data_IF_628973306731
#
_entry.id   IF_628973306731
#
_cell.length_a   1.000
_cell.length_b   1.000
_cell.length_c   1.000
_cell.angle_alpha   90.00
_cell.angle_beta   90.00
_cell.angle_gamma   90.00
#
_symmetry.space_group_name_H-M   'P 1'
#
loop_
_entity.id
_entity.type
_entity.pdbx_description
1 polymer ?
#
# COMPACT_ATOMS: atom_id res chain seq x y z
N UNK A 1 7.71 3.15 8.46
CA UNK A 1 6.36 3.97 8.63
C UNK A 1 6.63 4.67 9.74
N UNK A 2 5.40 5.82 10.30
CA UNK A 2 5.59 6.30 11.40
C UNK A 2 4.50 6.41 12.47
N UNK A 3 3.67 5.57 11.86
CA UNK A 3 1.93 5.35 12.27
C UNK A 3 1.06 3.96 12.47
N UNK A 4 1.81 3.70 11.17
CA UNK A 4 1.22 2.48 11.64
C UNK A 4 2.11 1.12 12.04
N UNK A 5 1.25 0.35 12.96
CA UNK A 5 2.04 -0.69 13.58
C UNK A 5 2.10 -2.05 13.05
N UNK A 6 3.12 -2.60 12.57
CA UNK A 6 3.65 -3.89 11.67
C UNK A 6 3.36 -5.12 13.03
N UNK A 7 3.75 -4.86 14.33
CA UNK A 7 3.82 -5.39 15.46
C UNK A 7 3.46 -5.39 17.07
N UNK A 8 2.07 -4.53 16.92
CA UNK A 8 1.64 -4.24 18.09
C UNK A 8 1.09 -5.65 18.83
N UNK A 9 1.16 -5.60 20.15
CA UNK A 9 0.89 -6.30 21.46
C UNK A 9 -0.57 -6.15 21.62
N UNK A 10 -1.57 -7.17 21.28
CA UNK A 10 -2.47 -7.32 21.83
C UNK A 10 -3.00 -8.11 23.18
N UNK A 11 -2.78 -8.14 24.42
CA UNK A 11 -2.81 -9.04 25.58
C UNK A 11 -1.51 -9.54 25.59
N UNK A 12 -1.58 -10.80 25.71
CA UNK A 12 -0.86 -11.97 25.29
C UNK A 12 -0.12 -12.18 23.39
N UNK A 13 -1.06 -11.94 22.87
CA UNK A 13 -0.72 -11.56 21.18
C UNK A 13 0.06 -11.03 20.69
N UNK A 14 1.14 -11.37 20.00
CA UNK A 14 2.39 -10.47 19.12
C UNK A 14 2.00 -10.33 17.93
N UNK A 15 2.87 -9.88 16.93
CA UNK A 15 2.56 -9.39 15.37
C UNK A 15 1.50 -9.17 15.09
N UNK A 16 0.58 -8.02 15.81
CA UNK A 16 -0.71 -7.38 15.56
C UNK A 16 -0.51 -6.64 14.65
N UNK A 17 -0.77 -6.63 13.31
CA UNK A 17 -0.91 -5.41 12.77
C UNK A 17 -2.02 -4.34 12.91
N UNK A 18 -1.31 -3.20 12.93
CA UNK A 18 -2.80 -2.24 14.03
C UNK A 18 -2.28 -0.84 13.10
N UNK A 19 -3.10 -0.63 12.04
CA UNK A 19 -3.49 0.76 12.00
C UNK A 19 -3.96 2.26 12.89
N UNK A 20 -4.59 1.49 13.84
CA UNK A 20 -5.53 2.46 14.55
C UNK A 20 -4.94 3.43 14.88
N UNK A 21 -3.50 3.65 15.01
CA UNK A 21 -2.65 5.14 15.44
C UNK A 21 -3.12 6.26 14.12
N UNK A 22 -2.61 5.37 12.60
CA UNK A 22 -2.55 6.29 11.88
C UNK A 22 -3.81 6.54 11.14
N UNK A 23 -4.71 5.55 11.76
CA UNK A 23 -6.12 6.19 11.62
C UNK A 23 -6.89 7.53 12.28
N UNK A 24 -6.41 7.51 13.43
CA UNK A 24 -6.72 8.87 14.59
C UNK A 24 -6.01 9.73 13.91
N UNK A 25 -4.86 9.44 13.21
CA UNK A 25 -4.23 10.70 12.77
C UNK A 25 -4.55 11.46 11.75
N UNK A 26 -4.78 10.30 10.60
CA UNK A 26 -5.77 10.74 9.24
C UNK A 26 -6.03 12.09 9.02
N UNK A 27 -7.13 11.98 9.82
CA UNK A 27 -8.28 12.98 10.35
C UNK A 27 -7.90 14.53 9.98
N UNK A 28 -6.42 14.43 10.89
CA UNK A 28 -6.17 16.05 10.82
C UNK A 28 -4.59 16.47 10.00
N UNK A 29 -4.34 15.31 9.21
CA UNK A 29 -3.67 15.30 7.99
C UNK A 29 -4.25 15.28 6.52
N UNK A 30 -5.50 14.88 6.68
CA UNK A 30 -6.23 14.30 5.13
C UNK A 30 -6.16 15.51 4.70
N UNK A 31 -6.30 16.80 5.11
CA UNK A 31 -6.28 18.35 4.75
C UNK A 31 -5.45 18.89 3.78
N UNK A 32 -4.03 18.18 3.91
CA UNK A 32 -2.88 18.57 3.51
C UNK A 32 -2.44 16.94 2.47
N UNK A 33 -2.57 16.62 2.39
CA UNK A 33 -2.53 15.40 1.11
C UNK A 33 -3.48 15.79 -0.11
N UNK A 34 -2.73 15.37 -1.45
CA UNK A 34 -3.45 15.48 -2.82
C UNK A 34 -4.54 14.67 -2.89
N UNK A 35 -5.55 15.24 -3.94
CA UNK A 35 -6.84 14.63 -3.81
C UNK A 35 -6.97 13.33 -4.09
N UNK A 36 -5.91 12.47 -5.01
CA UNK A 36 -5.88 11.00 -5.07
C UNK A 36 -5.64 10.33 -4.10
N UNK A 37 -4.63 10.63 -3.44
CA UNK A 37 -3.82 10.43 -2.33
C UNK A 37 -4.94 10.62 -1.14
N UNK A 38 -5.29 11.27 -0.70
CA UNK A 38 -6.52 11.61 -0.20
C UNK A 38 -7.55 10.56 0.20
N UNK A 39 -7.75 10.35 -1.41
CA UNK A 39 -9.18 9.31 -1.76
C UNK A 39 -9.05 8.19 -1.49
N UNK A 40 -7.72 7.93 -1.48
CA UNK A 40 -7.46 6.63 -1.19
C UNK A 40 -7.13 5.78 0.06
N UNK A 41 -6.42 7.15 0.79
CA UNK A 41 -5.77 6.68 2.19
C UNK A 41 -7.13 7.31 3.24
N UNK A 42 -8.22 7.60 3.08
CA UNK A 42 -9.32 8.06 3.69
C UNK A 42 -10.76 7.22 2.89
N UNK A 43 -10.21 6.00 2.31
CA UNK A 43 -11.59 5.06 2.18
C UNK A 43 -11.34 4.22 3.50
N UNK A 44 -13.12 3.87 3.63
CA UNK A 44 -13.02 3.19 4.78
C UNK A 44 -13.28 1.48 4.75
N UNK A 45 -13.34 0.94 3.38
CA UNK A 45 -12.79 -0.49 2.85
C UNK A 45 -11.33 -0.32 2.96
N UNK A 46 -10.42 0.84 2.94
CA UNK A 46 -8.62 0.08 2.85
C UNK A 46 -8.06 -0.54 3.93
N UNK A 47 -8.42 -0.19 5.36
CA UNK A 47 -8.25 -0.77 6.18
C UNK A 47 -9.08 -1.57 6.97
N UNK A 48 -9.92 -1.66 6.74
CA UNK A 48 -10.83 -2.99 6.91
C UNK A 48 -10.19 -4.70 6.61
N UNK A 49 -9.75 -4.92 7.32
CA UNK A 49 -9.17 -6.15 6.48
C UNK A 49 -10.23 -7.67 6.12
N UNK A 50 -11.66 -7.12 6.58
CA UNK A 50 -12.77 -8.08 5.98
C UNK A 50 -12.85 -7.77 4.70
N UNK A 51 -12.83 -6.33 3.86
CA UNK A 51 -12.97 -5.37 2.86
C UNK A 51 -12.18 -6.24 1.66
N UNK A 52 -13.06 -6.56 0.34
CA UNK A 52 -12.31 -6.74 -0.84
C UNK A 52 -11.11 -5.68 -1.59
N UNK A 53 -11.65 -4.61 -1.05
CA UNK A 53 -10.42 -3.40 -1.53
C UNK A 53 -9.36 -2.98 -0.32
N UNK A 54 -9.20 -3.83 0.49
CA UNK A 54 -7.80 -3.60 1.76
C UNK A 54 -6.27 -4.07 1.05
N UNK A 55 -5.39 -3.27 0.77
CA UNK A 55 -4.02 -4.14 0.32
C UNK A 55 -3.82 -5.06 0.77
N UNK A 56 -3.78 -5.65 2.09
CA UNK A 56 -2.99 -6.59 3.15
C UNK A 56 -3.65 -7.69 1.89
N UNK A 57 -2.38 -8.68 1.97
CA UNK A 57 -2.43 -9.73 1.29
C UNK A 57 -2.45 -9.73 -0.17
N UNK A 58 -2.46 -8.20 -0.83
CA UNK A 58 -2.09 -8.80 -2.19
C UNK A 58 -0.38 -8.53 -2.63
N UNK A 59 -0.39 -9.02 -3.82
CA UNK A 59 1.26 -9.63 -4.57
C UNK A 59 1.57 -8.32 -5.25
N UNK A 60 2.57 -7.73 -5.05
CA UNK A 60 3.33 -7.25 -6.22
C UNK A 60 3.81 -8.07 -7.32
N UNK A 61 2.93 -7.44 -8.50
CA UNK A 61 2.73 -8.13 -9.81
C UNK A 61 4.01 -7.42 -10.99
N UNK A 62 3.75 -6.26 -11.24
CA UNK A 62 4.50 -5.15 -12.21
C UNK A 62 4.42 -3.51 -11.55
N UNK A 63 6.23 -3.72 -11.68
CA UNK A 63 6.59 -2.05 -11.76
C UNK A 63 6.48 -1.59 -12.78
N UNK A 64 6.38 -0.35 -13.59
CA UNK A 64 6.28 0.17 -14.58
C UNK A 64 6.63 1.57 -14.46
N UNK A 65 7.67 2.35 -15.59
CA UNK A 65 8.12 3.90 -15.19
C UNK A 65 8.61 4.09 -14.48
N UNK A 66 9.20 3.12 -13.57
CA UNK A 66 9.93 3.11 -12.56
C UNK A 66 11.61 4.47 -13.06
N UNK A 67 11.65 5.61 -12.57
CA UNK A 67 12.88 6.68 -12.50
C UNK A 67 12.65 7.23 -13.34
N UNK A 68 11.31 7.32 -14.24
CA UNK A 68 10.39 8.50 -14.61
C UNK A 68 9.33 9.06 -13.38
N UNK A 69 9.00 10.53 -13.70
CA UNK A 69 8.01 11.28 -13.85
C UNK A 69 6.14 10.24 -13.51
N UNK A 70 6.11 9.37 -14.50
CA UNK A 70 4.99 8.61 -14.44
C UNK A 70 5.53 7.06 -13.90
N UNK A 71 4.49 6.66 -13.08
CA UNK A 71 4.90 5.56 -12.74
C UNK A 71 3.52 4.25 -12.39
N UNK A 72 3.81 3.33 -12.27
CA UNK A 72 2.51 2.54 -12.49
C UNK A 72 3.11 1.18 -11.59
N UNK A 73 2.12 1.19 -10.67
CA UNK A 73 2.49 -0.43 -9.45
C UNK A 73 1.26 -1.53 -9.63
N UNK A 74 1.55 -2.47 -10.16
CA UNK A 74 0.37 -3.47 -10.40
C UNK A 74 0.28 -4.33 -8.84
N UNK A 75 -1.09 -4.55 -8.31
CA UNK A 75 -0.46 -5.54 -7.05
C UNK A 75 -2.25 -6.38 -8.06
N UNK A 76 -1.73 -7.96 -7.62
CA UNK A 76 -2.52 -8.72 -7.69
C UNK A 76 -3.06 -9.65 -6.59
N UNK A 77 -4.67 -9.60 -6.68
CA UNK A 77 -5.10 -10.20 -6.21
C UNK A 77 -5.13 -11.75 -5.28
N UNK A 78 -5.25 -12.59 -4.50
CA UNK A 78 -5.40 -13.82 -4.13
C UNK A 78 -6.89 -14.60 -3.70
N UNK A 79 -7.09 -15.39 -4.76
CA UNK A 79 -8.97 -15.68 -5.01
C UNK A 79 -9.29 -16.26 -3.27
N UNK A 80 -8.66 -16.78 -2.32
CA UNK A 80 -8.98 -16.75 -0.67
C UNK A 80 -9.09 -15.86 -0.50
N UNK A 81 -8.92 -14.49 -0.44
CA UNK A 81 -9.28 -13.39 -0.07
C UNK A 81 -10.02 -12.35 -0.52
N UNK A 82 -9.07 -11.91 -1.88
CA UNK A 82 -9.59 -10.63 -2.76
C UNK A 82 -9.76 -11.34 -4.12
N UNK A 83 -10.73 -10.97 -5.00
CA UNK A 83 -11.39 -10.64 -6.03
C UNK A 83 -11.50 -9.41 -7.07
N UNK A 84 -9.79 -8.91 -6.44
CA UNK A 84 -10.28 -7.85 -7.29
C UNK A 84 -8.25 -7.17 -7.33
N UNK A 85 -7.71 -6.93 -8.19
CA UNK A 85 -6.39 -6.46 -8.59
C UNK A 85 -6.51 -5.25 -8.25
N UNK A 86 -5.45 -4.20 -8.05
CA UNK A 86 -5.03 -3.26 -7.34
C UNK A 86 -4.15 -2.35 -8.50
N UNK A 87 -4.39 -1.24 -9.27
CA UNK A 87 -3.22 -0.90 -9.76
C UNK A 87 -3.64 0.98 -8.88
N UNK A 88 -2.25 0.86 -9.04
CA UNK A 88 -1.59 2.67 -8.54
C UNK A 88 -0.66 2.92 -9.52
N UNK A 89 -1.87 4.67 -9.97
CA UNK A 89 -0.99 5.16 -11.17
C UNK A 89 -0.50 6.00 -10.24
N UNK A 90 1.62 6.53 -10.02
CA UNK A 90 1.78 7.55 -9.29
C UNK A 90 1.99 9.17 -10.94
N UNK A 91 1.79 10.27 -10.10
CA UNK A 91 2.25 11.18 -11.13
C UNK A 91 3.00 12.15 -10.41
N UNK A 92 4.28 12.70 -11.48
CA UNK A 92 5.19 13.67 -10.54
C UNK A 92 5.88 13.05 -9.93
N UNK A 93 6.42 11.43 -9.93
CA UNK A 93 6.98 10.87 -9.05
C UNK A 93 8.43 11.35 -9.41
N UNK A 94 8.95 11.99 -7.95
CA UNK A 94 10.42 12.53 -7.23
C UNK A 94 11.20 11.68 -6.93
N UNK A 95 10.95 10.13 -6.12
CA UNK A 95 11.86 9.36 -5.44
C UNK A 95 11.00 8.16 -5.78
N UNK A 96 11.72 6.78 -5.76
CA UNK A 96 11.33 5.48 -5.75
C UNK A 96 12.43 4.82 -5.51
N UNK A 97 11.93 4.35 -4.08
CA UNK A 97 13.02 3.23 -3.23
C UNK A 97 12.58 1.81 -2.89
N UNK A 98 13.11 0.72 -3.24
CA UNK A 98 12.77 -0.91 -2.79
C UNK A 98 13.95 -0.80 -1.51
N UNK A 99 13.74 -0.85 -0.63
CA UNK A 99 13.99 -1.58 0.61
C UNK A 99 13.91 -3.12 0.81
N UNK A 100 14.60 -4.44 0.50
CA UNK A 100 14.24 -5.23 0.51
C UNK A 100 14.81 -5.80 2.54
N UNK A 101 14.14 -6.52 2.67
CA UNK A 101 14.30 -7.54 4.04
C UNK A 101 15.82 -8.16 4.56
N UNK A 102 16.41 -9.11 2.94
CA UNK A 102 17.47 -9.88 2.77
C UNK A 102 18.15 -9.52 2.15
N UNK A 103 19.74 -9.52 2.58
CA UNK A 103 20.82 -8.70 1.57
C UNK A 103 21.19 -9.74 0.05
N UNK A 104 20.51 -10.76 -0.21
CA UNK A 104 20.36 -11.58 -1.29
C UNK A 104 20.04 -11.03 -2.64
N UNK A 105 19.09 -10.09 -2.28
CA UNK A 105 18.79 -9.32 -3.99
C UNK A 105 17.82 -9.45 -4.24
N UNK A 106 16.96 -10.72 -4.12
CA UNK A 106 15.93 -11.20 -4.98
C UNK A 106 14.48 -9.86 -4.46
N UNK A 107 14.37 -9.80 -5.30
CA UNK A 107 13.62 -8.67 -5.96
C UNK A 107 11.54 -8.86 -5.40
N UNK A 108 11.33 -9.90 -4.70
CA UNK A 108 10.39 -10.66 -4.30
C UNK A 108 10.25 -10.15 -2.81
N UNK A 109 9.69 -9.21 -2.55
CA UNK A 109 8.94 -8.31 -1.65
C UNK A 109 7.88 -9.28 -0.81
N UNK A 110 7.21 -10.31 -1.36
CA UNK A 110 6.20 -11.35 -0.94
C UNK A 110 4.98 -10.31 -1.39
N UNK A 111 3.95 -10.66 0.05
CA UNK A 111 2.83 -9.96 0.00
C UNK A 111 2.51 -8.54 0.96
N UNK A 112 1.77 -8.14 0.77
CA UNK A 112 1.55 -6.63 1.20
C UNK A 112 1.12 -7.00 2.81
N UNK A 113 1.10 -6.24 3.68
CA UNK A 113 1.30 -6.22 4.89
C UNK A 113 0.03 -4.97 5.17
N UNK A 114 0.70 -4.05 4.92
CA UNK A 114 -0.27 -2.59 5.08
C UNK A 114 0.53 -1.40 4.63
N UNK A 115 -0.02 -0.10 4.05
CA UNK A 115 0.88 0.98 3.39
C UNK A 115 0.80 2.18 4.20
N UNK A 116 1.14 2.79 4.24
CA UNK A 116 0.99 4.19 4.80
C UNK A 116 1.14 5.83 3.81
N UNK A 117 0.35 6.57 4.05
CA UNK A 117 0.59 7.65 2.93
C UNK A 117 0.62 8.82 3.92
N UNK A 118 2.04 9.75 3.64
CA UNK A 118 1.52 11.40 4.29
C UNK A 118 1.92 12.16 3.11
N UNK A 119 1.42 13.25 4.08
CA UNK A 119 1.91 14.66 3.24
C UNK A 119 3.26 14.48 3.19
N UNK A 120 3.95 15.34 2.02
CA UNK A 120 5.13 15.40 1.92
C UNK A 120 5.32 16.71 1.20
N UNK A 121 6.50 17.30 0.78
CA UNK A 121 6.95 18.73 0.51
C UNK A 121 6.54 18.75 -1.11
N UNK A 122 6.74 17.42 -2.06
CA UNK A 122 6.51 17.24 -3.42
C UNK A 122 5.05 16.68 -4.08
N UNK A 123 4.28 16.16 -2.63
CA UNK A 123 2.92 15.96 -2.45
C UNK A 123 2.53 15.13 -1.68
N UNK A 124 2.99 13.79 -1.55
CA UNK A 124 2.65 12.87 -0.21
C UNK A 124 3.82 12.04 -0.96
N UNK A 125 4.28 11.09 0.36
CA UNK A 125 5.01 9.58 0.54
C UNK A 125 4.06 8.60 0.80
N UNK A 126 4.02 7.17 0.00
CA UNK A 126 3.38 6.58 -0.17
C UNK A 126 4.32 5.30 0.24
N UNK A 127 4.02 4.37 1.12
CA UNK A 127 5.27 3.69 2.57
C UNK A 127 4.15 2.17 1.90
N UNK A 128 4.75 1.15 1.67
CA UNK A 128 4.16 -0.06 1.67
C UNK A 128 4.98 -1.04 1.64
N UNK A 129 4.87 -1.62 3.11
CA UNK A 129 5.41 -2.76 3.75
C UNK A 129 4.41 -3.74 3.20
N UNK A 130 5.71 -4.99 2.70
CA UNK A 130 6.02 -6.09 2.26
C UNK A 130 6.40 -7.17 3.21
N UNK A 131 6.03 -8.37 3.26
CA UNK A 131 6.65 -9.58 4.27
C UNK A 131 8.17 -9.20 4.02
N UNK A 132 9.14 -9.32 2.80
CA UNK A 132 10.38 -9.37 2.71
C UNK A 132 10.87 -8.09 1.98
N UNK A 133 10.13 -7.05 2.40
CA UNK A 133 10.64 -5.38 2.38
C UNK A 133 9.81 -4.31 2.32
N UNK A 134 10.16 -3.06 1.89
CA UNK A 134 9.13 -1.70 1.94
C UNK A 134 9.48 -1.42 0.70
N UNK A 135 8.23 -0.97 -0.21
CA UNK A 135 8.36 0.27 -1.57
C UNK A 135 8.33 1.56 -0.54
N UNK A 136 8.93 2.72 -1.18
CA UNK A 136 8.53 4.10 -0.54
C UNK A 136 8.41 4.58 -1.77
N UNK A 137 7.22 5.49 -2.46
CA UNK A 137 6.85 6.24 -3.45
C UNK A 137 7.20 7.45 -2.69
N UNK A 138 7.44 9.00 -3.29
CA UNK A 138 7.30 10.29 -3.24
C UNK A 138 6.88 10.92 -4.83
N UNK A 139 5.68 11.01 -4.59
CA UNK A 139 4.88 12.11 -5.96
C UNK A 139 4.36 12.92 -5.39
N UNK A 140 3.67 13.15 -6.52
CA UNK A 140 2.54 14.64 -6.50
C UNK A 140 1.60 14.18 -6.13
N UNK A 141 0.74 13.20 -6.59
CA UNK A 141 -0.39 12.81 -6.63
C UNK A 141 -0.48 11.08 -7.26
N UNK A 142 -1.68 10.45 -6.49
CA UNK A 142 -1.38 9.18 -6.76
C UNK A 142 -3.25 8.84 -7.40
N UNK A 143 -3.49 7.92 -8.28
CA UNK A 143 -4.75 7.12 -8.37
C UNK A 143 -4.86 5.49 -8.29
N UNK A 144 -5.32 5.53 -7.32
CA UNK A 144 -5.79 3.50 -7.25
C UNK A 144 -7.14 3.49 -8.12
N UNK A 145 -6.86 1.98 -8.53
CA UNK A 145 -8.14 1.53 -9.17
C UNK A 145 -8.19 0.13 -8.97
N UNK A 146 -9.54 -0.27 -8.46
CA UNK A 146 -9.69 -1.69 -8.19
C UNK A 146 -10.31 -2.34 -9.50
N UNK A 147 -9.83 -3.26 -9.91
CA UNK A 147 -10.82 -4.00 -11.10
C UNK A 147 -10.88 -5.63 -10.68
N UNK A 148 -11.77 -6.56 -10.62
CA UNK A 148 -12.33 -7.23 -10.33
C UNK A 148 -11.75 -8.46 -11.21
N UNK A 149 -11.16 -9.53 -10.76
CA UNK A 149 -10.54 -10.61 -11.40
C UNK A 149 -11.34 -11.51 -11.25
N UNK A 150 -10.87 -12.80 -12.40
CA UNK A 150 -11.89 -13.80 -12.77
C UNK A 150 -10.84 -14.74 -11.34
N UNK A 151 -12.08 -15.19 -10.16
CA UNK A 151 -11.36 -16.48 -9.87
C UNK A 151 -12.21 -17.68 -10.12
N UNK A 152 -12.46 -17.60 -11.04
CA UNK A 152 -12.69 -19.21 -11.77
C UNK A 152 -11.74 -20.47 -11.44
N UNK A 153 -11.88 -20.58 -9.77
CA UNK A 153 -11.45 -22.04 -9.78
C UNK A 153 -12.45 -22.47 -8.62
N UNK A 154 -13.27 -22.34 -8.74
CA UNK A 154 -14.56 -23.31 -8.29
C UNK A 154 -15.14 -24.23 -9.03
N UNK A 155 -14.76 -25.39 -9.59
CA UNK A 155 -14.87 -26.82 -9.94
C UNK A 155 -14.34 -28.05 -8.87
#
# INVERSE_FOLDING_TARGET
MEYVNLDAQVGDLSGVLDPSRYLEHLPSIAGDLPLGARSFATDTDHYDFHSRQCVKDLTLRAVRGAGGEEMEIEFQHNCWKHDRDLLIRYAGVSSFVIDPADEDGETDLGTVILDEILPHRDGCSHEIACWEGTLTIVCRDLQATWTEADCSSRS
#
